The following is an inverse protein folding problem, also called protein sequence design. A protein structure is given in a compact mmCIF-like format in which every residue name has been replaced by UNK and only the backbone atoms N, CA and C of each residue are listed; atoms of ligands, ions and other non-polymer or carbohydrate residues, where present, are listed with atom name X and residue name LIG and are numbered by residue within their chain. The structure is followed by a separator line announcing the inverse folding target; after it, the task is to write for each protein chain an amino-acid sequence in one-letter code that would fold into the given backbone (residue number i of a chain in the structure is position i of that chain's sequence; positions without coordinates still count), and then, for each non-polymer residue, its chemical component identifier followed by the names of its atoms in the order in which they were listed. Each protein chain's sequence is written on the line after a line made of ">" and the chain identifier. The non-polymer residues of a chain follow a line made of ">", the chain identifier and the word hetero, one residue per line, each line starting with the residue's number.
data_IF_603227688563
#
_entry.id   IF_603227688563
#
_cell.length_a   1.000
_cell.length_b   1.000
_cell.length_c   1.000
_cell.angle_alpha   90.00
_cell.angle_beta   90.00
_cell.angle_gamma   90.00
#
_symmetry.space_group_name_H-M   'P 1'
#
loop_
_entity.id
_entity.type
_entity.pdbx_description
1 polymer ?
#
# COMPACT_ATOMS: atom_id res chain seq x y z
N UNK A 1 13.37 3.28 0.95
CA UNK A 1 11.87 3.75 1.42
C UNK A 1 10.85 4.12 0.19
N UNK A 2 9.71 3.89 -0.10
CA UNK A 2 8.70 3.87 -1.20
C UNK A 2 7.36 4.84 -0.28
N UNK A 3 6.50 5.90 -1.43
CA UNK A 3 5.20 5.95 -1.34
C UNK A 3 4.58 6.16 -2.10
N UNK A 4 3.47 6.15 -2.25
CA UNK A 4 2.56 6.02 -3.38
C UNK A 4 1.76 7.63 -3.33
N UNK A 5 1.89 8.29 -4.54
CA UNK A 5 1.08 9.47 -4.66
C UNK A 5 0.62 9.39 -6.32
N UNK A 6 -0.62 10.15 -6.56
CA UNK A 6 -0.93 10.20 -8.06
C UNK A 6 -0.57 12.15 -8.15
N UNK A 7 -0.68 12.04 -9.49
CA UNK A 7 -0.23 13.88 -9.70
C UNK A 7 -1.55 14.26 -9.90
N UNK A 8 -1.58 15.07 -8.53
CA UNK A 8 -2.31 16.26 -8.43
C UNK A 8 -1.69 17.34 -7.46
N UNK A 9 -1.88 18.16 -6.79
CA UNK A 9 -1.33 19.35 -6.57
C UNK A 9 -1.16 19.13 -5.12
N UNK A 10 -2.05 18.62 -4.38
CA UNK A 10 -1.97 18.32 -2.68
C UNK A 10 -0.99 17.26 -2.28
N UNK A 11 -0.81 15.84 -3.24
CA UNK A 11 0.23 15.37 -3.14
C UNK A 11 1.42 15.30 -3.19
N UNK A 12 1.66 16.48 -4.20
CA UNK A 12 2.71 16.86 -4.54
C UNK A 12 3.17 17.95 -2.94
N UNK A 13 2.72 18.51 -2.56
CA UNK A 13 2.54 19.44 -1.47
C UNK A 13 3.33 18.15 -0.10
N UNK A 14 2.59 17.17 0.01
CA UNK A 14 2.98 15.95 0.90
C UNK A 14 4.04 15.36 0.65
N UNK A 15 4.40 14.99 -0.48
CA UNK A 15 6.09 14.66 -1.29
C UNK A 15 7.24 15.67 -0.72
N UNK A 16 6.76 16.34 -0.92
CA UNK A 16 7.69 17.79 -0.26
C UNK A 16 8.06 17.01 0.90
N UNK A 17 6.87 17.18 1.98
CA UNK A 17 7.05 17.19 3.33
C UNK A 17 7.71 15.72 3.58
N UNK A 18 7.45 14.91 2.58
CA UNK A 18 8.26 13.41 3.51
C UNK A 18 9.32 13.03 2.73
N UNK A 19 10.34 14.09 1.37
CA UNK A 19 11.37 13.72 1.36
C UNK A 19 11.90 14.82 2.37
N UNK A 20 11.63 15.68 2.71
CA UNK A 20 12.35 16.52 3.67
C UNK A 20 12.67 16.12 4.89
N UNK A 21 11.10 15.31 5.31
CA UNK A 21 11.46 14.58 7.19
C UNK A 21 12.45 13.35 6.98
N UNK A 22 12.71 12.98 5.78
CA UNK A 22 13.85 11.99 5.37
C UNK A 22 15.13 12.38 5.38
N UNK A 23 15.32 13.55 4.80
CA UNK A 23 16.66 14.18 5.07
C UNK A 23 16.77 14.92 6.00
N UNK A 24 15.72 15.09 7.20
CA UNK A 24 15.88 16.09 8.02
C UNK A 24 16.68 14.72 9.03
N UNK A 25 15.81 13.89 9.31
CA UNK A 25 16.33 12.55 10.23
C UNK A 25 17.67 12.02 9.86
N UNK A 26 17.92 11.86 8.46
CA UNK A 26 19.30 11.16 7.88
C UNK A 26 19.03 9.97 8.12
N UNK A 27 17.94 9.58 7.49
CA UNK A 27 17.05 8.00 7.29
C UNK A 27 18.15 7.35 6.46
N UNK A 28 18.63 6.40 6.40
CA UNK A 28 19.30 5.20 5.81
C UNK A 28 18.70 4.77 4.50
N UNK A 29 19.53 4.96 3.79
CA UNK A 29 19.16 4.25 2.35
C UNK A 29 18.07 5.13 1.23
N UNK A 30 17.43 5.34 0.12
CA UNK A 30 17.06 5.99 -0.58
C UNK A 30 15.70 5.94 -0.74
N UNK A 31 15.04 7.39 -1.12
CA UNK A 31 13.50 7.06 -0.83
C UNK A 31 12.92 7.53 -2.21
N UNK A 32 12.11 6.92 -2.77
CA UNK A 32 11.24 7.02 -3.98
C UNK A 32 9.56 7.24 -3.73
N UNK A 33 9.31 8.18 -4.82
CA UNK A 33 7.74 8.47 -5.06
C UNK A 33 7.31 7.21 -6.11
N UNK A 34 6.38 6.85 -5.91
CA UNK A 34 5.82 5.94 -6.80
C UNK A 34 4.13 7.05 -7.70
N UNK A 35 4.43 7.22 -8.47
CA UNK A 35 3.35 8.51 -8.94
C UNK A 35 2.61 8.09 -10.25
N UNK A 36 1.26 7.97 -9.90
CA UNK A 36 0.09 7.62 -10.58
C UNK A 36 0.05 8.63 -11.25
N UNK A 37 0.11 8.40 -12.83
CA UNK A 37 -0.08 9.62 -13.73
C UNK A 37 -0.79 9.24 -15.44
N UNK A 38 -1.98 9.76 -15.48
CA UNK A 38 -2.21 9.67 -16.71
C UNK A 38 -1.55 10.21 -17.79
N UNK A 39 -1.60 10.32 -19.19
CA UNK A 39 -0.66 11.09 -19.89
C UNK A 39 -0.63 12.02 -20.26
N UNK A 40 -2.05 12.71 -19.76
CA UNK A 40 -2.49 14.34 -20.20
C UNK A 40 -2.26 14.69 -18.92
N UNK A 41 -2.67 14.37 -17.65
CA UNK A 41 -1.66 14.53 -16.27
C UNK A 41 -0.49 14.93 -16.50
N UNK A 42 0.62 13.74 -17.07
CA UNK A 42 2.12 13.58 -17.08
C UNK A 42 2.90 15.15 -17.80
N UNK A 43 2.41 15.65 -19.24
CA UNK A 43 1.92 16.36 -20.17
C UNK A 43 1.95 17.61 -19.07
N UNK A 44 1.21 17.75 -18.18
CA UNK A 44 1.22 19.49 -16.83
C UNK A 44 2.05 19.43 -16.09
N UNK A 45 1.97 18.30 -15.32
CA UNK A 45 2.29 17.91 -14.06
C UNK A 45 3.47 18.95 -13.40
N UNK A 46 4.30 19.42 -12.84
CA UNK A 46 5.60 20.37 -12.51
C UNK A 46 6.09 19.72 -11.43
N UNK A 47 5.06 18.48 -10.47
CA UNK A 47 6.64 18.25 -9.74
C UNK A 47 7.07 17.08 -9.73
N UNK A 48 7.81 16.78 -11.04
CA UNK A 48 8.63 15.25 -10.92
C UNK A 48 10.39 16.11 -10.59
N UNK A 49 10.35 17.02 -10.41
CA UNK A 49 11.73 17.38 -9.63
C UNK A 49 11.65 17.55 -8.42
N UNK A 50 10.66 17.80 -7.52
CA UNK A 50 10.55 17.07 -6.11
C UNK A 50 11.70 15.93 -5.54
N UNK A 51 11.57 14.81 -6.10
CA UNK A 51 12.71 14.06 -5.75
C UNK A 51 12.64 12.79 -6.26
N UNK A 52 13.00 11.21 -6.07
CA UNK A 52 13.43 10.70 -6.83
C UNK A 52 11.86 10.10 -6.87
N UNK A 53 11.37 9.78 -8.29
CA UNK A 53 10.17 9.46 -8.82
C UNK A 53 10.30 8.36 -9.45
N UNK A 54 9.00 7.30 -9.12
CA UNK A 54 8.56 6.13 -10.80
C UNK A 54 7.42 6.63 -10.73
N UNK A 55 7.30 6.81 -12.19
CA UNK A 55 6.18 7.14 -12.74
C UNK A 55 5.54 5.76 -13.47
N UNK A 56 3.74 5.46 -13.22
CA UNK A 56 3.33 4.43 -13.63
C UNK A 56 2.06 5.11 -14.06
N UNK A 57 1.40 4.28 -15.26
CA UNK A 57 -0.11 4.27 -15.38
C UNK A 57 -0.98 4.49 -13.72
N UNK A 58 -2.21 5.45 -14.16
CA UNK A 58 -2.91 5.73 -12.95
C UNK A 58 -4.12 5.14 -13.18
N UNK A 59 -4.34 4.23 -12.29
CA UNK A 59 -5.38 3.25 -12.26
C UNK A 59 -6.67 3.35 -12.29
N UNK A 60 -6.81 4.97 -11.62
CA UNK A 60 -8.18 5.73 -11.71
C UNK A 60 -8.60 5.70 -13.32
N UNK A 61 -8.02 6.27 -14.34
CA UNK A 61 -8.16 6.01 -15.78
C UNK A 61 -8.69 4.51 -16.50
N UNK A 62 -8.70 3.82 -15.73
CA UNK A 62 -8.77 2.03 -15.90
C UNK A 62 -7.19 1.45 -16.57
N UNK A 63 -7.27 0.00 -16.40
CA UNK A 63 -5.90 -0.75 -16.71
C UNK A 63 -6.69 -1.91 -17.17
N UNK A 64 -5.72 -3.06 -17.71
CA UNK A 64 -6.32 -3.91 -18.42
C UNK A 64 -6.17 -5.03 -17.27
N UNK A 65 -5.67 -4.61 -15.73
CA UNK A 65 -5.38 -5.13 -14.23
C UNK A 65 -6.94 -5.35 -13.89
N UNK A 66 -8.10 -4.09 -14.16
CA UNK A 66 -8.85 -3.76 -13.23
C UNK A 66 -10.12 -3.95 -13.79
N UNK A 67 -11.51 -4.23 -13.84
CA UNK A 67 -12.72 -3.82 -14.38
C UNK A 67 -13.12 -2.65 -14.10
N UNK A 68 -12.69 -2.03 -13.59
CA UNK A 68 -13.39 -0.79 -13.44
C UNK A 68 -12.61 0.75 -13.60
N UNK A 69 -13.52 2.08 -13.45
CA UNK A 69 -12.51 3.52 -13.85
C UNK A 69 -13.47 4.24 -12.61
N UNK A 70 -12.21 4.86 -12.03
CA UNK A 70 -12.43 6.19 -10.97
C UNK A 70 -12.47 5.64 -9.87
N UNK A 71 -11.71 4.71 -9.58
CA UNK A 71 -10.99 4.30 -7.84
C UNK A 71 -10.22 4.31 -7.62
N UNK A 72 -9.48 5.32 -6.80
CA UNK A 72 -8.08 5.64 -6.83
C UNK A 72 -7.20 4.11 -5.89
N UNK A 73 -7.86 4.02 -4.83
CA UNK A 73 -7.54 2.76 -4.02
C UNK A 73 -6.33 1.68 -4.83
N UNK A 74 -6.89 1.32 -6.32
CA UNK A 74 -5.72 0.44 -7.06
C UNK A 74 -4.40 0.96 -7.37
N UNK A 75 -4.45 2.40 -6.99
CA UNK A 75 -3.14 2.95 -7.21
C UNK A 75 -1.87 2.29 -6.20
N UNK A 76 -2.25 2.36 -5.14
CA UNK A 76 -0.95 2.03 -4.04
C UNK A 76 -0.48 0.63 -4.30
N UNK A 77 -1.46 -0.63 -4.19
CA UNK A 77 -0.85 -1.56 -3.86
C UNK A 77 -0.17 -1.73 -5.95
N UNK A 78 -0.72 -1.21 -6.80
CA UNK A 78 -0.08 -1.03 -8.15
C UNK A 78 0.79 -0.64 -8.38
N UNK A 79 1.46 0.82 -7.64
CA UNK A 79 2.22 1.30 -7.91
C UNK A 79 3.39 0.68 -6.91
N UNK A 80 3.23 -0.17 -5.89
CA UNK A 80 4.34 -1.64 -5.37
C UNK A 80 4.43 -2.21 -6.75
N UNK A 81 3.25 -2.89 -7.15
CA UNK A 81 3.84 -4.31 -8.04
C UNK A 81 4.79 -3.72 -9.19
N UNK A 82 4.16 -2.84 -9.76
CA UNK A 82 4.51 -1.89 -11.08
C UNK A 82 6.53 -1.81 -10.78
N UNK A 83 6.35 -1.33 -9.83
CA UNK A 83 7.99 -0.92 -9.48
C UNK A 83 8.93 -1.57 -9.07
N UNK A 84 8.58 -3.12 -8.30
CA UNK A 84 9.36 -3.96 -8.23
C UNK A 84 9.40 -5.07 -9.26
N UNK A 85 8.30 -4.65 -10.07
CA UNK A 85 8.88 -5.24 -11.37
C UNK A 85 9.74 -4.96 -12.32
N UNK A 86 9.83 -3.58 -12.14
CA UNK A 86 10.83 -2.92 -13.16
C UNK A 86 12.23 -2.52 -13.21
N UNK A 87 11.88 -2.45 -11.28
CA UNK A 87 13.33 -1.40 -10.59
C UNK A 87 14.09 -2.98 -10.06
N UNK A 88 15.40 -2.86 -10.44
CA UNK A 88 15.89 -3.91 -9.00
C UNK A 88 16.27 -3.18 -7.97
N UNK A 89 15.46 -3.57 -7.32
CA UNK A 89 15.87 -3.15 -5.98
C UNK A 89 16.71 -3.86 -5.06
N UNK A 90 17.18 -3.58 -4.72
CA UNK A 90 18.73 -4.14 -3.96
C UNK A 90 18.17 -4.33 -2.00
N UNK A 91 17.88 -3.48 -1.72
CA UNK A 91 17.49 -2.95 -0.20
C UNK A 91 16.72 -4.47 -0.08
N UNK A 92 17.46 -4.76 1.46
CA UNK A 92 16.48 -5.97 1.85
C UNK A 92 15.10 -5.86 2.63
N UNK A 93 14.96 -4.27 3.09
CA UNK A 93 13.59 -4.22 3.43
C UNK A 93 13.22 -2.85 2.91
N UNK A 94 11.95 -2.73 3.05
CA UNK A 94 11.09 -1.78 2.05
C UNK A 94 10.39 -0.98 3.17
N UNK A 95 10.24 0.06 3.49
CA UNK A 95 9.32 0.46 4.17
C UNK A 95 8.50 1.72 3.46
N UNK A 96 6.93 1.11 3.31
CA UNK A 96 5.82 1.91 2.12
C UNK A 96 5.37 2.85 3.47
N UNK A 97 4.90 3.84 3.04
CA UNK A 97 4.68 4.94 3.69
C UNK A 97 3.19 5.24 2.94
N UNK A 98 2.43 6.29 3.79
CA UNK A 98 1.50 7.21 3.35
C UNK A 98 1.98 8.66 3.10
N UNK A 99 1.71 9.26 1.55
CA UNK A 99 2.21 10.60 1.85
C UNK A 99 1.89 11.46 2.62
N UNK A 100 1.39 11.62 3.74
CA UNK A 100 0.49 12.46 4.96
C UNK A 100 1.18 12.33 6.34
N UNK A 101 2.71 11.10 5.95
CA UNK A 101 3.53 10.82 7.10
C UNK A 101 4.73 11.77 7.04
N UNK A 102 5.07 11.76 7.80
CA UNK A 102 6.66 12.56 8.41
C UNK A 102 7.17 11.62 9.16
N UNK A 103 9.15 11.45 8.81
CA UNK A 103 9.39 10.88 9.68
C UNK A 103 10.32 11.86 10.62
N UNK A 104 10.11 11.14 12.25
CA UNK A 104 10.98 12.22 13.32
C UNK A 104 12.08 11.64 13.90
N UNK A 105 11.91 10.51 13.44
CA UNK A 105 13.53 9.54 13.98
C UNK A 105 14.05 8.69 12.66
N UNK A 106 14.99 7.84 12.34
CA UNK A 106 15.44 7.31 11.57
C UNK A 106 14.51 6.04 12.18
N UNK A 107 13.68 5.18 10.87
CA UNK A 107 13.55 3.61 11.08
C UNK A 107 14.46 2.98 10.64
N UNK A 108 14.60 2.26 11.77
CA UNK A 108 15.66 0.90 11.65
C UNK A 108 14.80 -0.61 11.54
N UNK A 109 14.22 -1.34 10.70
CA UNK A 109 13.58 -2.45 10.38
C UNK A 109 13.65 -3.68 11.15
N UNK A 110 15.36 -3.93 11.15
CA UNK A 110 15.41 -4.72 12.41
C UNK A 110 15.27 -4.31 14.03
N UNK A 111 15.63 -3.21 14.22
CA UNK A 111 14.92 -3.15 15.61
C UNK A 111 13.49 -2.55 15.85
N UNK A 112 12.91 -2.54 14.83
CA UNK A 112 11.32 -2.93 15.02
C UNK A 112 10.81 -4.07 14.69
N UNK A 113 11.96 -5.28 14.62
CA UNK A 113 11.73 -6.83 14.28
C UNK A 113 11.23 -7.22 12.86
N UNK A 114 11.14 -6.41 11.85
CA UNK A 114 10.92 -6.84 10.25
C UNK A 114 11.89 -7.89 10.06
N UNK A 115 11.54 -8.56 9.72
CA UNK A 115 12.38 -10.09 8.79
C UNK A 115 11.94 -10.33 7.66
N UNK A 116 12.06 -11.66 6.78
CA UNK A 116 11.49 -12.34 6.32
C UNK A 116 10.24 -13.19 6.67
N UNK A 117 9.30 -12.93 6.54
CA UNK A 117 7.66 -13.41 6.84
C UNK A 117 7.01 -12.56 7.95
N UNK A 118 7.72 -11.83 8.36
CA UNK A 118 6.91 -10.70 9.28
C UNK A 118 7.26 -9.31 8.54
N UNK A 119 6.04 -8.78 8.15
CA UNK A 119 5.66 -7.10 8.59
C UNK A 119 5.12 -6.45 9.48
N UNK A 120 6.33 -5.86 9.68
CA UNK A 120 5.65 -4.74 10.72
C UNK A 120 4.83 -3.82 10.18
N UNK A 121 3.65 -2.98 11.12
CA UNK A 121 2.89 -1.93 11.12
C UNK A 121 2.41 -1.10 12.37
N UNK A 122 1.98 -0.17 11.54
CA UNK A 122 1.22 0.63 13.28
C UNK A 122 -0.15 -0.06 13.36
N UNK A 123 -0.85 -0.45 15.04
CA UNK A 123 -2.12 -0.67 14.81
C UNK A 123 -2.70 0.82 14.70
N UNK A 124 -4.00 0.64 14.06
CA UNK A 124 -4.98 1.42 13.67
C UNK A 124 -6.52 1.27 14.39
N UNK A 125 -6.66 1.06 15.59
CA UNK A 125 -8.01 0.58 15.92
C UNK A 125 -9.13 1.17 15.85
N UNK A 126 -9.29 2.01 14.69
CA UNK A 126 -10.30 2.57 14.68
C UNK A 126 -10.74 1.80 13.17
N UNK A 127 -9.92 0.87 12.53
CA UNK A 127 -9.92 0.60 11.25
C UNK A 127 -11.54 -0.51 11.69
N UNK A 128 -12.29 -0.84 10.72
CA UNK A 128 -13.23 -1.77 10.70
C UNK A 128 -13.12 -2.55 9.65
N UNK A 129 -13.67 -3.59 10.17
CA UNK A 129 -13.92 -4.67 8.55
C UNK A 129 -12.90 -6.34 8.65
N UNK A 130 -11.78 -6.06 9.52
CA UNK A 130 -11.06 -6.90 9.70
C UNK A 130 -11.26 -7.85 10.61
N UNK A 131 -12.53 -7.99 11.69
CA UNK A 131 -13.07 -9.03 12.82
C UNK A 131 -14.53 -9.47 11.93
N UNK A 132 -14.96 -8.48 11.03
CA UNK A 132 -16.01 -8.59 10.61
C UNK A 132 -16.75 -9.84 9.55
N UNK A 133 -18.08 -9.38 8.92
CA UNK A 133 -18.42 -10.27 8.06
C UNK A 133 -17.75 -10.34 6.62
N UNK A 134 -16.97 -9.03 6.46
CA UNK A 134 -16.03 -9.01 5.46
C UNK A 134 -15.21 -9.81 5.53
N UNK A 135 -14.02 -9.65 6.63
CA UNK A 135 -12.91 -10.53 6.94
C UNK A 135 -13.56 -12.11 6.54
N UNK A 136 -14.30 -12.55 7.00
CA UNK A 136 -15.23 -13.96 7.05
C UNK A 136 -15.33 -14.17 5.24
N UNK A 137 -15.41 -13.40 4.74
CA UNK A 137 -15.51 -13.76 3.05
C UNK A 137 -14.11 -13.77 2.84
N UNK A 138 -12.86 -13.64 2.82
CA UNK A 138 -11.60 -14.14 2.83
C UNK A 138 -10.65 -14.51 3.42
N UNK A 139 -10.94 -14.82 4.78
CA UNK A 139 -10.00 -15.19 5.86
C UNK A 139 -11.44 -16.75 6.78
N UNK A 140 -10.47 -17.81 6.61
CA UNK A 140 -10.70 -18.94 7.41
C UNK A 140 -11.49 -18.58 8.91
N UNK A 141 -12.33 -19.16 9.47
CA UNK A 141 -13.08 -18.84 10.85
C UNK A 141 -11.90 -18.52 11.66
N UNK A 142 -11.15 -18.83 12.03
CA UNK A 142 -10.04 -19.46 12.76
C UNK A 142 -9.05 -18.73 12.42
N UNK A 143 -8.70 -17.68 11.13
CA UNK A 143 -8.01 -16.35 10.90
C UNK A 143 -8.32 -15.31 11.35
N UNK A 144 -9.90 -15.01 11.44
CA UNK A 144 -10.51 -13.47 11.17
C UNK A 144 -9.83 -13.07 12.71
N UNK A 145 -10.08 -13.96 14.00
CA UNK A 145 -9.80 -13.70 15.31
C UNK A 145 -7.99 -12.83 14.98
N UNK A 146 -7.16 -13.38 14.16
CA UNK A 146 -6.00 -12.87 14.13
C UNK A 146 -5.87 -11.75 13.72
N UNK A 147 -6.76 -11.72 12.90
CA UNK A 147 -6.32 -10.60 11.36
C UNK A 147 -6.12 -9.29 12.50
N UNK A 148 -4.88 -8.34 12.26
CA UNK A 148 -4.77 -7.13 12.74
C UNK A 148 -5.38 -5.88 11.78
N UNK A 149 -5.73 -5.16 12.74
CA UNK A 149 -5.79 -3.70 12.18
C UNK A 149 -4.76 -2.72 11.99
N UNK A 150 -4.00 -3.12 10.79
CA UNK A 150 -2.66 -2.52 10.83
C UNK A 150 -3.20 -1.60 9.41
N UNK A 151 -2.24 -0.24 9.05
CA UNK A 151 -2.23 1.04 8.21
C UNK A 151 -1.16 2.04 8.93
N UNK A 152 -1.65 2.82 7.95
CA UNK A 152 -0.36 4.13 7.74
C UNK A 152 0.98 3.82 7.13
N UNK A 153 1.90 2.78 7.54
CA UNK A 153 2.95 2.27 7.36
C UNK A 153 3.42 0.98 7.61
N UNK A 154 4.05 0.16 6.36
CA UNK A 154 4.56 -0.91 6.67
C UNK A 154 6.21 -1.19 6.21
N UNK A 155 6.60 -2.27 6.62
CA UNK A 155 7.64 -2.36 6.71
C UNK A 155 8.07 -4.00 6.54
N UNK A 156 8.41 -4.35 5.09
CA UNK A 156 8.45 -5.46 4.29
C UNK A 156 9.60 -6.10 4.27
N UNK A 157 9.97 -7.52 4.81
CA UNK A 157 11.14 -8.10 3.76
C UNK A 157 11.10 -8.04 1.91
N UNK A 158 11.90 -7.25 1.54
CA UNK A 158 11.64 -7.37 -0.16
C UNK A 158 11.48 -8.79 -1.09
N UNK A 159 11.72 -9.84 -0.38
CA UNK A 159 11.46 -10.92 -1.25
C UNK A 159 9.83 -11.49 -0.75
N UNK A 160 9.08 -11.07 0.27
CA UNK A 160 8.00 -10.91 0.98
C UNK A 160 7.01 -10.13 -0.15
N UNK A 161 7.26 -8.73 0.04
CA UNK A 161 7.07 -7.73 -0.92
C UNK A 161 6.54 -7.68 -2.26
N UNK A 162 7.69 -8.73 -2.95
CA UNK A 162 7.42 -9.25 -4.12
C UNK A 162 6.46 -10.23 -4.36
N UNK A 163 6.45 -11.09 -3.83
CA UNK A 163 4.89 -12.24 -3.53
C UNK A 163 3.70 -11.42 -3.27
N UNK A 164 3.66 -10.05 -2.04
CA UNK A 164 2.51 -9.81 -1.90
C UNK A 164 2.47 -9.08 -3.09
N UNK A 165 2.98 -8.31 -3.69
CA UNK A 165 2.34 -6.79 -4.07
C UNK A 165 1.03 -7.58 -5.80
N UNK A 166 1.52 -8.34 -6.54
CA UNK A 166 0.84 -8.86 -7.15
C UNK A 166 -0.66 -9.30 -6.46
N UNK A 167 -0.76 -9.98 -5.48
CA UNK A 167 -1.75 -10.32 -4.97
C UNK A 167 -2.53 -9.51 -4.14
N UNK A 168 -1.78 -8.27 -3.73
CA UNK A 168 -2.81 -7.25 -3.44
C UNK A 168 -3.88 -6.35 -4.62
N UNK A 169 -3.20 -6.44 -5.28
CA UNK A 169 -3.69 -5.93 -6.87
C UNK A 169 -5.47 -6.72 -6.58
N UNK A 170 -4.42 -8.31 -6.92
CA UNK A 170 -5.96 -9.12 -6.91
C UNK A 170 -6.67 -9.02 -5.58
N UNK A 171 -6.46 -9.04 -4.45
CA UNK A 171 -7.58 -9.00 -3.27
C UNK A 171 -8.33 -7.64 -3.55
N UNK A 172 -7.39 -6.43 -3.54
CA UNK A 172 -8.49 -5.14 -4.17
C UNK A 172 -9.32 -5.48 -5.02
N UNK A 173 -9.01 -6.25 -6.17
CA UNK A 173 -10.14 -6.40 -7.11
C UNK A 173 -11.35 -7.34 -6.28
N UNK A 174 -11.18 -8.55 -5.48
CA UNK A 174 -12.41 -9.16 -4.96
C UNK A 174 -12.81 -8.62 -4.11
N UNK A 175 -12.34 -7.64 -2.82
CA UNK A 175 -12.81 -6.69 -1.67
C UNK A 175 -13.59 -6.24 -2.14
N UNK A 176 -13.64 -5.00 -3.38
CA UNK A 176 -14.15 -4.22 -4.15
C UNK A 176 -15.26 -4.87 -5.17
N UNK A 177 -15.37 -5.54 -5.59
CA UNK A 177 -16.44 -6.62 -5.98
C UNK A 177 -17.61 -7.16 -5.12
N UNK A 178 -17.27 -7.82 -4.35
CA UNK A 178 -18.11 -7.96 -3.18
C UNK A 178 -18.62 -6.80 -2.21
N UNK A 179 -17.85 -5.80 -2.64
CA UNK A 179 -18.76 -4.50 -1.53
C UNK A 179 -19.68 -3.80 -2.92
N UNK A 180 -19.41 -4.27 -4.06
CA UNK A 180 -20.60 -3.74 -4.84
C UNK A 180 -21.56 -4.70 -4.69
N UNK A 181 -21.46 -6.04 -4.61
CA UNK A 181 -22.64 -6.64 -4.49
C UNK A 181 -23.47 -6.71 -3.45
N UNK A 182 -22.75 -6.56 -2.31
CA UNK A 182 -22.87 -6.19 -0.82
C UNK A 182 -23.71 -4.97 -0.50
N UNK A 183 -24.41 -4.15 -1.03
CA UNK A 183 -25.05 -3.03 -0.72
C UNK A 183 -25.32 -2.52 0.89
N UNK A 184 -26.37 -3.38 1.10
CA UNK A 184 -26.23 -2.63 2.89
C UNK A 184 -24.93 -2.70 3.45
N UNK A 185 -24.03 -3.31 2.92
CA UNK A 185 -22.84 -3.23 3.36
C UNK A 185 -21.11 -1.95 3.26
N UNK A 186 -22.77 -1.60 1.82
CA UNK A 186 -21.97 -0.33 1.63
C UNK A 186 -21.84 0.87 1.86
N UNK A 187 -22.53 1.02 2.81
CA UNK A 187 -23.21 2.54 3.71
C UNK A 187 -22.10 2.14 4.67
N UNK A 188 -21.50 1.07 5.18
CA UNK A 188 -20.26 0.76 5.95
C UNK A 188 -19.38 0.95 4.88
N UNK A 189 -19.06 0.51 4.24
CA UNK A 189 -17.94 0.59 3.16
C UNK A 189 -18.04 2.15 1.84
N UNK A 190 -18.64 3.23 2.35
CA UNK A 190 -18.15 4.50 1.68
C UNK A 190 -16.91 4.74 3.77
N UNK A 191 -17.26 4.55 5.05
CA UNK A 191 -16.28 4.64 5.54
C UNK A 191 -15.31 3.68 5.13
N UNK A 192 -15.13 2.75 4.43
CA UNK A 192 -14.54 1.57 3.90
C UNK A 192 -13.36 1.88 3.44
N UNK A 193 -13.69 2.91 2.22
CA UNK A 193 -12.64 3.80 1.23
C UNK A 193 -11.23 3.75 2.00
N UNK A 194 -10.80 3.54 3.17
CA UNK A 194 -9.35 3.29 3.75
C UNK A 194 -9.20 2.39 4.51
N UNK A 195 -10.04 0.85 4.37
CA UNK A 195 -10.09 -0.10 5.28
C UNK A 195 -9.95 -0.86 4.44
N UNK A 196 -10.55 -1.50 2.86
CA UNK A 196 -9.97 -1.97 2.00
C UNK A 196 -8.18 -2.22 1.77
N UNK A 197 -7.53 -1.12 1.51
CA UNK A 197 -5.93 -1.84 1.41
C UNK A 197 -5.37 -2.46 2.84
N UNK A 198 -6.56 -2.25 4.05
CA UNK A 198 -5.72 -2.95 5.62
C UNK A 198 -6.27 -3.77 5.47
N UNK A 199 -7.32 -4.23 4.97
CA UNK A 199 -8.38 -5.94 5.56
C UNK A 199 -7.12 -6.99 3.77
N UNK A 200 -7.05 -6.29 2.50
CA UNK A 200 -5.96 -7.32 2.07
C UNK A 200 -4.53 -7.51 2.58
N UNK A 201 -3.68 -6.10 3.14
CA UNK A 201 -3.00 -6.61 3.25
C UNK A 201 -2.69 -7.12 5.03
N UNK A 202 -3.75 -7.38 5.61
CA UNK A 202 -3.74 -8.45 6.85
C UNK A 202 -4.41 -9.86 6.49
N UNK A 203 -5.01 -10.17 5.20
CA UNK A 203 -5.30 -11.42 4.46
C UNK A 203 -3.81 -11.44 3.55
N UNK A 204 -3.22 -10.84 3.20
CA UNK A 204 -1.54 -11.61 2.67
C UNK A 204 -0.71 -11.88 3.78
N UNK A 205 -0.49 -11.12 4.76
CA UNK A 205 0.27 -11.71 5.54
C UNK A 205 0.13 -12.88 6.16
N UNK A 206 -1.28 -13.15 6.52
CA UNK A 206 -1.59 -14.29 7.13
C UNK A 206 -1.13 -15.39 5.94
N UNK A 207 -1.57 -15.23 5.17
CA UNK A 207 -1.24 -16.31 3.70
C UNK A 207 -0.04 -16.25 3.51
N UNK A 208 0.98 -15.39 3.70
CA UNK A 208 2.30 -15.72 3.33
C UNK A 208 3.18 -16.57 4.76
N UNK A 209 2.88 -16.22 5.68
CA UNK A 209 3.35 -17.11 6.78
C UNK A 209 2.77 -18.56 6.54
N UNK A 210 1.44 -19.15 6.57
CA UNK A 210 1.10 -20.38 6.19
C UNK A 210 1.85 -20.93 4.93
N UNK A 211 2.76 -20.63 3.81
CA UNK A 211 3.26 -21.09 3.24
C UNK A 211 4.42 -20.99 3.66
N UNK A 212 4.96 -21.01 4.08
CA UNK A 212 6.50 -21.21 4.84
C UNK A 212 6.72 -23.35 4.53
N UNK A 213 7.62 -23.49 3.63
CA UNK A 213 7.66 -25.24 3.67
C UNK A 213 8.91 -25.83 4.72
N UNK A 214 8.07 -25.72 5.77
CA UNK A 214 9.41 -26.74 6.89
C UNK A 214 10.75 -27.46 5.91
#
# INVERSE_FOLDING_TARGET
>A
MVFSAECNHALSWQSVGIFHSHKAVDQPGPITRLLACSDEQLQTYRGLDIGPTFVHHNMRFGHPLIDEVGYPSYNKPASVMFWLEQVDVKEEFIALLDTDMQLREPLDPVALGARRGVVVSAEYAYLVGTKGKFARRFLEAEEVPLAAQCGGFHIFHRDDLRVIAPLWVEFTKRVRAFAKEDMETCAAALQLRLNITVLTMTILTMQGTARSPS
#
